data_IF_532853127529
#
_entry.id   IF_532853127529
#
_cell.length_a   1.000
_cell.length_b   1.000
_cell.length_c   1.000
_cell.angle_alpha   90.00
_cell.angle_beta   90.00
_cell.angle_gamma   90.00
#
_symmetry.space_group_name_H-M   'P 1'
#
loop_
_entity.id
_entity.type
_entity.pdbx_description
1 polymer ?
#
# COMPACT_ATOMS: atom_id res chain seq x y z
N UNK A 1 3.75 -58.52 -42.58
CA UNK A 1 5.01 -57.14 -42.50
C UNK A 1 4.79 -56.63 -41.24
N UNK A 2 5.50 -56.33 -40.21
CA UNK A 2 5.70 -56.03 -39.12
C UNK A 2 5.76 -54.17 -39.12
N UNK A 3 5.39 -53.89 -38.13
CA UNK A 3 5.59 -52.32 -37.72
C UNK A 3 6.06 -52.47 -36.45
N UNK A 4 7.19 -52.09 -37.03
CA UNK A 4 8.82 -51.51 -35.77
C UNK A 4 7.59 -49.93 -34.98
N UNK A 5 7.62 -50.14 -33.91
CA UNK A 5 7.37 -48.56 -32.91
C UNK A 5 8.88 -48.14 -32.73
N UNK A 6 9.23 -47.06 -32.70
CA UNK A 6 10.13 -46.54 -32.75
C UNK A 6 9.86 -45.69 -31.46
N UNK A 7 10.63 -45.89 -29.81
CA UNK A 7 10.46 -45.00 -29.03
C UNK A 7 11.15 -43.82 -29.16
N UNK A 8 10.82 -42.82 -28.07
CA UNK A 8 11.35 -41.47 -28.50
C UNK A 8 12.68 -41.55 -27.20
N UNK A 9 13.77 -40.50 -27.74
CA UNK A 9 14.87 -40.80 -26.91
C UNK A 9 15.03 -39.98 -25.30
N UNK A 10 15.90 -40.99 -24.54
CA UNK A 10 15.61 -40.60 -23.17
C UNK A 10 16.69 -39.08 -22.77
N UNK A 11 16.15 -38.51 -22.25
CA UNK A 11 17.14 -37.01 -21.57
C UNK A 11 17.45 -37.54 -20.09
N UNK A 12 19.26 -37.15 -20.12
CA UNK A 12 19.74 -37.40 -19.32
C UNK A 12 19.55 -36.27 -18.23
N UNK A 13 19.54 -36.46 -16.60
CA UNK A 13 19.32 -35.78 -15.87
C UNK A 13 20.17 -34.18 -15.06
N UNK A 14 19.67 -32.84 -15.62
CA UNK A 14 20.97 -31.96 -15.18
C UNK A 14 21.17 -31.96 -14.24
N UNK A 15 22.37 -31.97 -13.44
CA UNK A 15 22.78 -31.99 -12.20
C UNK A 15 22.71 -29.97 -11.73
N UNK A 16 21.63 -29.89 -10.69
CA UNK A 16 21.54 -28.56 -10.24
C UNK A 16 22.71 -27.95 -9.03
N UNK A 17 23.66 -27.31 -8.99
CA UNK A 17 24.09 -26.99 -7.46
C UNK A 17 23.24 -26.84 -6.75
N UNK A 18 23.17 -26.93 -5.34
CA UNK A 18 22.68 -26.67 -4.15
C UNK A 18 23.57 -25.68 -3.68
N UNK A 19 23.39 -24.48 -3.63
CA UNK A 19 24.28 -23.74 -2.75
C UNK A 19 23.73 -22.51 -1.08
N UNK A 20 23.40 -23.62 -0.17
CA UNK A 20 22.77 -23.02 1.24
C UNK A 20 23.58 -21.68 1.23
N UNK A 21 22.95 -20.67 1.17
CA UNK A 21 23.27 -19.77 2.34
C UNK A 21 22.55 -19.41 3.41
N UNK A 22 23.47 -18.96 4.68
CA UNK A 22 22.59 -18.89 5.67
C UNK A 22 23.22 -17.55 6.27
N UNK A 23 22.30 -16.73 6.29
CA UNK A 23 22.61 -15.13 6.73
C UNK A 23 22.89 -15.18 8.48
N UNK A 24 24.34 -14.80 8.35
CA UNK A 24 24.53 -14.55 10.01
C UNK A 24 24.16 -12.84 10.20
N UNK A 25 23.34 -12.88 11.09
CA UNK A 25 23.56 -11.62 12.09
C UNK A 25 24.39 -10.60 11.98
N UNK A 26 23.90 -9.48 11.84
CA UNK A 26 24.66 -8.29 11.87
C UNK A 26 23.75 -7.18 12.97
N UNK A 27 23.37 -7.45 14.48
CA UNK A 27 23.23 -6.43 15.33
C UNK A 27 24.11 -5.18 15.22
N UNK A 28 23.52 -3.79 14.74
CA UNK A 28 23.34 -2.63 15.77
C UNK A 28 22.73 -1.29 15.07
N UNK A 29 22.15 -0.93 16.45
CA UNK A 29 21.49 0.75 16.50
C UNK A 29 21.07 0.85 16.09
N UNK A 30 19.92 1.62 16.72
CA UNK A 30 19.46 3.16 17.53
C UNK A 30 18.14 3.22 16.20
N UNK A 31 16.95 3.65 16.38
CA UNK A 31 16.29 4.72 17.86
C UNK A 31 14.96 4.70 17.52
N UNK A 32 13.91 5.06 18.45
CA UNK A 32 12.92 5.75 18.37
C UNK A 32 11.27 5.84 17.41
N UNK A 33 10.85 4.81 17.90
CA UNK A 33 8.87 5.80 17.59
C UNK A 33 8.42 5.68 19.15
N UNK A 34 8.23 6.85 19.25
CA UNK A 34 7.53 7.41 20.34
C UNK A 34 5.83 7.77 19.87
N UNK A 35 4.98 7.18 20.44
CA UNK A 35 3.90 7.23 20.20
C UNK A 35 3.13 8.51 21.22
N UNK A 36 3.01 9.47 20.65
CA UNK A 36 2.34 10.95 21.58
C UNK A 36 0.97 10.39 22.40
N UNK A 37 0.97 10.50 23.52
CA UNK A 37 -0.39 10.34 24.45
C UNK A 37 -0.73 11.42 24.09
N UNK A 38 -2.62 11.05 23.76
CA UNK A 38 -3.39 12.50 23.61
C UNK A 38 -3.35 13.19 24.87
N UNK A 39 -3.25 14.70 24.95
CA UNK A 39 -3.15 15.53 26.06
C UNK A 39 -4.76 16.33 25.86
N UNK A 40 -5.09 16.34 27.06
CA UNK A 40 -6.57 17.07 27.37
C UNK A 40 -6.41 18.49 27.76
N UNK A 41 -7.08 18.71 26.71
CA UNK A 41 -7.86 20.15 26.34
C UNK A 41 -8.84 20.62 27.09
N UNK A 42 -8.57 21.04 28.34
CA UNK A 42 -9.49 22.20 29.03
C UNK A 42 -9.87 23.28 28.18
N UNK A 43 -10.84 23.31 27.38
CA UNK A 43 -11.37 25.09 26.99
C UNK A 43 -12.05 25.71 28.09
N UNK A 44 -11.92 26.42 28.75
CA UNK A 44 -13.23 27.09 29.31
C UNK A 44 -13.35 28.37 28.28
N UNK A 45 -15.07 28.46 28.16
CA UNK A 45 -15.89 29.13 27.23
C UNK A 45 -16.69 29.86 28.00
N UNK A 46 -16.51 30.92 28.08
CA UNK A 46 -17.15 32.02 28.61
C UNK A 46 -18.38 32.44 27.84
N UNK A 47 -19.75 32.24 28.37
CA UNK A 47 -20.83 32.72 27.42
C UNK A 47 -21.92 33.54 27.84
N UNK A 48 -21.76 34.75 27.17
CA UNK A 48 -22.23 36.23 27.55
C UNK A 48 -23.47 35.74 26.52
N UNK A 49 -24.73 35.37 27.62
CA UNK A 49 -26.74 35.24 27.35
C UNK A 49 -26.85 37.16 26.74
N UNK A 50 -27.52 36.80 25.42
CA UNK A 50 -28.56 37.33 24.90
C UNK A 50 -29.74 36.54 24.75
N UNK A 51 -31.08 36.31 25.08
CA UNK A 51 -32.01 35.74 24.62
C UNK A 51 -32.65 36.51 24.16
N UNK A 52 -33.52 36.20 22.80
CA UNK A 52 -34.63 36.72 22.20
C UNK A 52 -35.30 35.73 21.37
N UNK A 53 -36.36 35.47 22.17
CA UNK A 53 -37.45 34.37 21.80
C UNK A 53 -38.24 34.70 20.58
N UNK A 54 -38.51 34.01 19.53
CA UNK A 54 -39.42 33.19 18.80
C UNK A 54 -39.76 32.38 18.85
N UNK A 55 -40.82 31.93 19.19
CA UNK A 55 -41.49 30.63 19.62
C UNK A 55 -42.68 30.58 18.23
N UNK A 56 -41.87 29.76 16.98
CA UNK A 56 -42.87 29.25 16.14
C UNK A 56 -42.81 27.23 16.32
N UNK A 57 -43.90 26.85 17.00
CA UNK A 57 -44.52 25.71 17.13
C UNK A 57 -44.39 24.61 15.68
N UNK A 58 -43.59 24.31 15.09
CA UNK A 58 -44.25 23.17 14.48
C UNK A 58 -43.90 21.83 14.69
N UNK A 59 -44.55 21.49 14.67
CA UNK A 59 -44.85 19.68 15.02
C UNK A 59 -43.42 18.87 14.64
N UNK A 60 -43.68 18.55 15.77
CA UNK A 60 -42.22 17.39 15.87
C UNK A 60 -42.34 16.29 14.67
N UNK A 61 -42.57 15.93 13.60
CA UNK A 61 -42.48 14.64 12.61
C UNK A 61 -41.58 13.65 13.35
N UNK A 62 -41.68 12.53 13.61
CA UNK A 62 -41.08 11.00 14.03
C UNK A 62 -39.66 11.28 13.30
N UNK A 63 -38.96 11.26 14.17
CA UNK A 63 -37.37 11.94 14.33
C UNK A 63 -36.61 10.46 13.77
N UNK A 64 -36.51 10.12 12.83
CA UNK A 64 -35.70 8.72 12.63
C UNK A 64 -34.39 8.63 13.65
N UNK A 65 -34.65 7.14 14.31
CA UNK A 65 -33.81 7.04 14.99
C UNK A 65 -32.03 6.74 14.10
N UNK A 66 -31.20 8.06 14.85
CA UNK A 66 -30.05 8.19 14.36
C UNK A 66 -29.14 7.03 13.54
N UNK A 67 -28.55 6.82 12.83
CA UNK A 67 -27.80 6.00 11.93
C UNK A 67 -26.87 4.93 13.36
N UNK A 68 -27.56 4.19 13.26
CA UNK A 68 -26.69 3.13 14.16
C UNK A 68 -25.41 2.59 13.54
N UNK A 69 -24.45 3.19 14.32
CA UNK A 69 -23.09 1.93 12.99
C UNK A 69 -23.07 0.95 13.63
N UNK A 70 -22.81 0.18 12.13
CA UNK A 70 -22.79 -1.40 12.36
C UNK A 70 -21.59 -1.78 12.76
N UNK A 71 -22.18 -3.02 13.78
CA UNK A 71 -21.49 -3.76 14.90
C UNK A 71 -19.97 -4.21 14.00
N UNK A 72 -18.58 -3.96 15.03
CA UNK A 72 -17.65 -4.07 14.18
C UNK A 72 -17.55 -5.90 13.23
N UNK A 73 -16.92 -6.47 12.61
CA UNK A 73 -16.70 -7.56 11.86
C UNK A 73 -16.06 -8.27 13.45
N UNK A 74 -16.82 -9.75 13.31
CA UNK A 74 -16.61 -10.31 14.62
C UNK A 74 -15.10 -11.15 14.23
N UNK A 75 -14.64 -11.04 13.52
CA UNK A 75 -13.56 -11.77 13.22
C UNK A 75 -11.78 -10.43 13.50
N UNK A 76 -12.63 -9.29 13.46
CA UNK A 76 -11.33 -8.27 13.13
C UNK A 76 -10.29 -8.50 14.28
N UNK A 77 -11.18 -8.33 15.56
CA UNK A 77 -10.54 -8.30 16.63
C UNK A 77 -9.29 -9.59 16.69
N UNK A 78 -9.42 -10.36 15.99
CA UNK A 78 -8.50 -12.01 16.18
C UNK A 78 -7.82 -11.63 15.17
N UNK A 79 -8.19 -10.94 14.03
CA UNK A 79 -6.88 -10.52 12.77
C UNK A 79 -5.94 -9.50 13.35
N UNK A 80 -6.38 -8.29 14.05
CA UNK A 80 -5.95 -7.75 14.44
C UNK A 80 -4.59 -8.23 15.82
N UNK A 81 -4.89 -9.27 16.18
CA UNK A 81 -3.91 -9.73 17.50
C UNK A 81 -2.82 -10.21 16.83
N UNK A 82 -3.76 -11.31 16.14
CA UNK A 82 -2.41 -11.91 14.93
C UNK A 82 -1.20 -11.42 14.02
N UNK A 83 -2.16 -10.37 13.68
CA UNK A 83 -1.30 -9.84 13.05
C UNK A 83 -0.26 -8.68 13.71
N UNK A 84 -0.71 -8.27 14.95
CA UNK A 84 0.49 -7.77 15.97
C UNK A 84 1.49 -8.50 16.61
N UNK A 85 1.49 -9.92 16.68
CA UNK A 85 2.25 -10.49 17.38
C UNK A 85 2.69 -11.44 16.10
N UNK A 86 2.60 -11.36 14.65
CA UNK A 86 3.31 -11.88 14.04
C UNK A 86 4.67 -10.43 12.90
N UNK A 87 3.78 -9.41 13.02
CA UNK A 87 4.38 -8.53 12.09
C UNK A 87 4.90 -6.93 12.99
N UNK A 88 3.64 -6.86 14.17
CA UNK A 88 4.24 -5.24 15.04
C UNK A 88 5.83 -4.83 15.11
N UNK A 89 6.56 -5.83 15.09
CA UNK A 89 8.06 -5.83 15.52
C UNK A 89 9.12 -5.83 14.02
N UNK A 90 8.51 -5.81 13.04
CA UNK A 90 9.13 -6.10 12.20
C UNK A 90 9.51 -5.08 11.08
N UNK A 91 10.61 -4.92 10.32
CA UNK A 91 10.56 -3.37 9.42
C UNK A 91 10.12 -4.09 8.00
N UNK A 92 10.02 -5.20 8.02
CA UNK A 92 10.15 -5.81 6.43
C UNK A 92 8.35 -5.86 6.06
N UNK A 93 8.17 -5.63 5.04
CA UNK A 93 6.97 -5.52 4.42
C UNK A 93 6.46 -6.70 4.47
N UNK A 94 4.65 -6.31 4.81
CA UNK A 94 3.74 -7.70 5.23
C UNK A 94 3.25 -8.03 3.94
N UNK A 95 3.50 -9.39 3.40
CA UNK A 95 2.58 -9.42 1.86
C UNK A 95 1.63 -10.76 2.26
N UNK A 96 0.86 -10.55 1.36
CA UNK A 96 -0.70 -11.44 1.54
C UNK A 96 -0.80 -12.02 -0.23
N UNK A 97 -0.72 -12.92 -0.15
CA UNK A 97 -1.31 -13.52 -1.52
C UNK A 97 -2.81 -13.75 -1.78
N UNK A 98 -2.63 -13.33 -3.41
CA UNK A 98 -3.92 -12.48 -3.85
C UNK A 98 -4.70 -14.33 -4.79
N UNK A 99 -6.14 -14.77 -4.79
CA UNK A 99 -6.17 -15.27 -6.18
C UNK A 99 -7.21 -14.87 -6.79
N UNK A 100 -7.26 -14.64 -7.81
CA UNK A 100 -8.64 -14.25 -8.91
C UNK A 100 -8.46 -15.33 -10.16
N UNK A 101 -9.68 -14.86 -10.69
CA UNK A 101 -9.83 -15.61 -11.66
C UNK A 101 -10.30 -14.63 -13.02
N UNK A 102 -9.08 -14.75 -14.03
CA UNK A 102 -9.42 -14.00 -15.46
C UNK A 102 -10.13 -13.99 -16.26
N UNK A 103 -10.90 -12.91 -17.42
CA UNK A 103 -12.07 -13.03 -17.85
C UNK A 103 -11.36 -14.03 -18.81
N UNK A 104 -10.53 -15.07 -18.81
CA UNK A 104 -10.36 -15.79 -19.51
C UNK A 104 -10.65 -17.46 -19.29
N UNK A 105 -10.87 -17.70 -17.69
CA UNK A 105 -11.26 -18.68 -16.63
C UNK A 105 -10.13 -19.11 -16.33
N UNK A 106 -8.44 -18.46 -16.74
CA UNK A 106 -7.46 -18.86 -15.97
C UNK A 106 -7.17 -18.34 -14.59
N UNK A 107 -7.01 -18.75 -13.62
CA UNK A 107 -6.30 -18.18 -12.05
C UNK A 107 -5.09 -17.51 -11.96
N UNK A 108 -5.04 -16.15 -11.34
CA UNK A 108 -3.52 -15.44 -11.68
C UNK A 108 -4.04 -15.55 -10.02
N UNK A 109 -2.41 -15.65 -9.74
CA UNK A 109 -1.52 -15.64 -8.34
C UNK A 109 -0.53 -14.06 -8.35
N UNK A 110 -1.19 -13.48 -7.08
CA UNK A 110 -0.60 -12.09 -7.06
C UNK A 110 0.15 -12.20 -5.84
N UNK A 111 1.52 -11.61 -5.27
CA UNK A 111 1.84 -11.17 -3.68
C UNK A 111 1.42 -9.43 -3.82
N UNK A 112 0.57 -9.68 -2.72
CA UNK A 112 0.13 -8.16 -2.03
C UNK A 112 1.02 -7.24 -1.39
N UNK A 113 1.21 -5.91 -1.30
CA UNK A 113 1.85 -5.92 -0.19
C UNK A 113 0.77 -5.22 0.82
N UNK A 114 0.76 -5.48 2.05
CA UNK A 114 -0.60 -5.35 2.81
C UNK A 114 -0.26 -3.49 3.58
N UNK A 115 -0.85 -2.76 3.78
CA UNK A 115 -0.35 -1.07 4.01
C UNK A 115 -1.07 -0.93 5.26
N UNK A 116 -2.48 -0.56 5.48
CA UNK A 116 -3.37 -1.23 6.68
C UNK A 116 -4.87 -1.95 6.49
N UNK A 117 -5.12 -1.20 7.90
CA UNK A 117 -6.77 -1.92 8.54
C UNK A 117 -7.14 0.05 8.13
N UNK A 118 -8.61 -0.22 7.32
CA UNK A 118 -9.26 1.08 7.68
C UNK A 118 -9.89 1.75 8.71
N UNK A 119 -9.25 2.32 9.28
CA UNK A 119 -10.02 2.64 10.71
C UNK A 119 -11.40 2.93 10.29
N UNK A 120 -12.33 3.36 9.77
CA UNK A 120 -13.32 3.76 9.52
C UNK A 120 -14.42 2.79 8.93
N UNK A 121 -13.86 1.36 8.37
CA UNK A 121 -14.73 0.51 8.46
C UNK A 121 -13.55 -1.37 8.51
N UNK A 122 -13.74 -1.87 9.68
CA UNK A 122 -13.01 -2.70 9.71
C UNK A 122 -13.08 -4.02 8.83
N UNK A 123 -14.08 -3.95 8.05
CA UNK A 123 -14.28 -5.25 6.65
C UNK A 123 -13.15 -4.48 5.29
N UNK A 124 -12.70 -3.73 5.35
CA UNK A 124 -11.40 -2.92 4.28
C UNK A 124 -10.07 -3.38 4.84
N UNK A 125 -9.45 -3.76 3.85
CA UNK A 125 -7.65 -3.58 4.06
C UNK A 125 -7.12 -3.08 2.59
N UNK A 126 -6.00 -2.49 3.30
CA UNK A 126 -5.56 -1.42 2.07
C UNK A 126 -4.44 -2.08 1.92
N UNK A 127 -4.29 -2.12 0.18
CA UNK A 127 -2.98 -2.21 -0.55
C UNK A 127 -2.51 -1.32 -1.30
N UNK A 128 -1.32 -1.29 -1.68
CA UNK A 128 -0.63 -0.44 -2.53
C UNK A 128 -0.58 -1.40 -3.55
N UNK A 129 -0.76 -0.06 -5.00
CA UNK A 129 -0.95 -0.27 -6.36
C UNK A 129 -0.63 0.39 -7.30
N UNK A 130 0.13 0.26 -8.06
CA UNK A 130 0.69 1.59 -9.53
C UNK A 130 -0.20 1.32 -10.39
N UNK A 131 -0.59 2.52 -11.21
CA UNK A 131 -1.45 2.45 -12.03
C UNK A 131 -1.05 1.62 -13.49
N UNK A 132 0.61 1.79 -13.72
CA UNK A 132 1.23 0.84 -14.76
C UNK A 132 1.05 -0.45 -14.48
N UNK A 133 0.83 -0.61 -13.36
CA UNK A 133 0.86 -2.19 -13.17
C UNK A 133 -0.31 -3.05 -13.98
N UNK A 134 0.41 -3.61 -14.80
CA UNK A 134 -0.95 -3.39 -16.19
C UNK A 134 -1.75 -4.60 -15.58
N UNK A 135 -0.77 -5.89 -15.13
CA UNK A 135 -1.18 -7.55 -15.27
C UNK A 135 -2.37 -7.34 -13.84
N UNK A 136 -1.73 -7.10 -12.72
CA UNK A 136 -2.17 -6.84 -11.29
C UNK A 136 -3.91 -6.14 -11.53
N UNK A 137 -3.40 -5.02 -12.35
CA UNK A 137 -4.78 -3.76 -12.69
C UNK A 137 -5.82 -4.61 -13.41
N UNK A 138 -5.26 -5.25 -14.89
CA UNK A 138 -5.79 -5.77 -15.81
C UNK A 138 -6.74 -7.13 -15.06
N UNK A 139 -6.48 -7.73 -14.09
CA UNK A 139 -6.99 -8.77 -13.74
C UNK A 139 -8.18 -8.64 -12.78
N UNK A 140 -7.84 -7.68 -12.00
CA UNK A 140 -8.61 -7.10 -11.10
C UNK A 140 -10.03 -5.97 -11.88
N UNK A 141 -9.06 -6.11 -12.68
CA UNK A 141 -10.88 -4.94 -13.73
C UNK A 141 -11.32 -6.03 -14.75
N UNK A 142 -10.90 -7.10 -14.86
CA UNK A 142 -11.42 -8.21 -15.36
C UNK A 142 -12.59 -8.59 -14.25
N UNK A 143 -12.01 -8.86 -13.21
CA UNK A 143 -12.84 -10.07 -11.77
C UNK A 143 -12.34 -8.77 -10.49
N UNK A 144 -13.46 -8.05 -10.43
CA UNK A 144 -12.54 -7.46 -8.63
C UNK A 144 -13.01 -8.71 -7.58
N UNK A 145 -13.67 -9.39 -7.96
CA UNK A 145 -13.91 -10.70 -7.00
C UNK A 145 -12.33 -11.22 -7.02
N UNK A 146 -12.01 -11.87 -5.26
CA UNK A 146 -10.82 -12.41 -4.92
C UNK A 146 -10.84 -12.95 -4.10
N UNK A 147 -9.92 -13.91 -3.69
CA UNK A 147 -9.47 -14.78 -2.71
C UNK A 147 -8.19 -14.53 -1.86
N UNK A 148 -7.94 -14.09 -0.93
CA UNK A 148 -6.78 -13.44 0.31
C UNK A 148 -6.31 -14.92 0.74
N UNK A 149 -5.03 -15.23 0.62
CA UNK A 149 -4.67 -16.01 1.70
C UNK A 149 -3.23 -15.04 2.74
N UNK A 150 -3.90 -15.01 4.10
CA UNK A 150 -2.48 -14.99 5.15
C UNK A 150 -2.21 -15.49 5.89
N UNK A 151 -0.65 -16.01 6.09
CA UNK A 151 -0.29 -16.62 6.53
C UNK A 151 0.31 -15.92 7.78
N UNK A 152 0.03 -16.43 8.97
CA UNK A 152 0.57 -16.40 10.57
C UNK A 152 1.50 -16.87 11.06
N UNK A 153 3.59 -17.33 10.89
CA UNK A 153 3.57 -17.85 10.69
C UNK A 153 4.27 -18.28 12.16
N UNK A 154 4.12 -17.31 13.53
CA UNK A 154 4.46 -17.38 14.78
C UNK A 154 3.28 -17.70 15.23
N UNK A 155 2.17 -17.83 15.01
CA UNK A 155 0.57 -17.79 15.64
C UNK A 155 0.31 -19.03 14.82
N UNK A 156 0.64 -19.39 14.14
CA UNK A 156 0.56 -20.90 13.42
C UNK A 156 -1.05 -20.30 12.98
N UNK A 157 -1.33 -20.13 12.32
CA UNK A 157 -2.25 -19.75 11.94
C UNK A 157 -2.65 -18.99 10.67
N UNK A 158 -4.00 -19.38 9.80
CA UNK A 158 -4.11 -19.22 8.50
C UNK A 158 -5.49 -18.22 8.65
N UNK A 159 -5.46 -17.45 7.43
CA UNK A 159 -6.86 -16.41 7.62
C UNK A 159 -7.17 -16.55 5.87
N UNK A 160 -7.99 -17.04 5.58
CA UNK A 160 -8.81 -17.11 3.87
C UNK A 160 -9.74 -15.69 4.24
N UNK A 161 -9.66 -14.78 3.07
CA UNK A 161 -10.60 -13.93 3.41
C UNK A 161 -11.23 -14.39 1.60
N UNK A 162 -12.76 -13.84 1.80
CA UNK A 162 -13.48 -13.96 0.40
C UNK A 162 -14.00 -12.26 0.03
N UNK A 163 -13.45 -11.76 -0.92
CA UNK A 163 -14.43 -10.42 -1.11
C UNK A 163 -13.85 -9.69 -2.43
N UNK A 164 -13.90 -8.21 -2.53
CA UNK A 164 -14.06 -7.63 -3.76
C UNK A 164 -12.64 -6.65 -3.50
N UNK A 165 -11.97 -6.47 -4.59
CA UNK A 165 -11.30 -5.33 -5.25
C UNK A 165 -12.05 -4.27 -5.38
N UNK A 166 -11.50 -2.72 -5.13
CA UNK A 166 -11.72 -1.48 -5.77
C UNK A 166 -10.74 -0.56 -5.62
N UNK A 167 -10.88 0.27 -6.30
CA UNK A 167 -9.34 1.11 -6.98
C UNK A 167 -9.63 2.51 -6.80
N UNK A 168 -9.02 3.54 -5.90
CA UNK A 168 -9.14 4.76 -5.53
C UNK A 168 -7.93 5.42 -6.15
N UNK A 169 -7.97 5.45 -7.34
CA UNK A 169 -6.77 6.49 -8.32
C UNK A 169 -6.36 7.88 -8.12
N UNK A 170 -5.87 8.53 -8.34
CA UNK A 170 -5.70 9.78 -8.24
C UNK A 170 -6.85 10.57 -9.45
N UNK A 171 -7.54 11.96 -8.59
CA UNK A 171 -8.83 12.48 -9.49
C UNK A 171 -8.83 12.37 -10.94
N UNK A 172 -7.63 13.23 -11.60
CA UNK A 172 -7.70 12.69 -12.54
C UNK A 172 -7.74 11.35 -13.47
N UNK A 173 -7.52 10.71 -12.89
CA UNK A 173 -8.08 9.19 -13.67
C UNK A 173 -8.99 8.34 -13.64
N UNK A 174 -9.88 7.96 -14.44
CA UNK A 174 -11.41 7.96 -14.15
C UNK A 174 -10.83 5.84 -14.07
N UNK A 175 -11.46 5.27 -13.20
CA UNK A 175 -11.66 3.82 -12.49
C UNK A 175 -12.67 3.41 -12.60
N UNK A 176 -12.93 2.12 -13.38
CA UNK A 176 -14.24 1.38 -13.56
C UNK A 176 -14.95 0.90 -12.38
N UNK A 177 -13.80 0.61 -10.83
CA UNK A 177 -14.16 0.52 -10.08
C UNK A 177 -13.81 1.15 -8.55
N UNK A 178 -14.46 2.42 -8.14
CA UNK A 178 -14.15 3.24 -7.57
C UNK A 178 -14.83 2.93 -6.25
N UNK A 179 -13.92 3.10 -4.94
CA UNK A 179 -14.46 2.16 -3.69
C UNK A 179 -15.50 2.78 -3.48
N UNK A 180 -16.72 1.88 -2.25
CA UNK A 180 -17.88 2.07 -2.21
C UNK A 180 -18.18 3.63 -0.93
N UNK A 181 -19.04 4.03 -0.64
CA UNK A 181 -19.35 4.58 0.59
C UNK A 181 -19.37 4.12 1.52
N UNK A 182 -18.16 4.90 2.81
CA UNK A 182 -18.27 4.34 4.08
C UNK A 182 -19.42 4.76 4.69
N UNK A 183 -19.95 4.09 5.47
CA UNK A 183 -21.35 4.21 6.14
C UNK A 183 -20.99 5.54 7.30
N UNK A 184 -19.77 5.89 8.02
CA UNK A 184 -19.31 6.35 8.87
C UNK A 184 -18.97 8.04 8.84
N UNK A 185 -18.46 8.32 7.58
CA UNK A 185 -18.34 9.32 6.94
C UNK A 185 -19.22 9.77 6.30
N UNK A 186 -19.39 11.73 6.56
CA UNK A 186 -20.62 12.24 6.10
C UNK A 186 -19.70 12.86 4.76
N UNK A 187 -18.79 12.60 4.49
CA UNK A 187 -17.95 13.08 2.92
C UNK A 187 -18.58 12.58 2.08
N UNK A 188 -18.31 13.26 0.65
CA UNK A 188 -18.46 12.65 -0.72
C UNK A 188 -17.69 11.14 -0.86
N UNK A 189 -17.92 9.78 -1.56
CA UNK A 189 -16.76 9.23 -1.35
C UNK A 189 -15.84 8.98 -1.99
N UNK A 190 -16.17 9.83 -3.19
CA UNK A 190 -14.91 10.35 -3.81
C UNK A 190 -13.91 11.02 -2.75
N UNK A 191 -14.09 12.33 -2.55
CA UNK A 191 -13.34 12.86 -1.04
C UNK A 191 -12.39 11.88 -0.08
N UNK A 192 -13.67 11.34 0.47
CA UNK A 192 -13.01 10.36 1.36
C UNK A 192 -11.89 9.49 0.79
N UNK A 193 -11.74 8.96 -0.26
CA UNK A 193 -11.14 8.19 -0.59
C UNK A 193 -9.84 8.71 -1.25
N UNK A 194 -9.75 9.75 -1.51
CA UNK A 194 -8.93 10.80 -2.13
C UNK A 194 -7.65 11.45 -0.70
N UNK A 195 -8.78 11.85 0.39
CA UNK A 195 -8.09 11.84 1.80
C UNK A 195 -7.60 10.05 2.12
N UNK A 196 -7.91 9.36 2.11
CA UNK A 196 -7.07 8.16 2.53
C UNK A 196 -5.94 7.72 1.60
N UNK A 197 -5.87 7.56 0.15
CA UNK A 197 -5.21 8.08 -0.15
C UNK A 197 -3.94 8.51 -0.27
N UNK A 198 -4.29 9.99 -0.21
CA UNK A 198 -3.02 10.78 0.23
C UNK A 198 -2.44 10.74 1.51
N UNK A 199 -3.36 10.54 3.02
CA UNK A 199 -2.97 10.12 4.10
C UNK A 199 -1.97 9.05 4.18
N UNK A 200 -2.24 7.66 3.17
CA UNK A 200 -1.34 6.59 3.09
C UNK A 200 0.13 7.32 1.90
N UNK A 201 0.16 7.78 0.83
CA UNK A 201 1.20 8.62 -0.06
C UNK A 201 1.98 8.94 1.37
N UNK A 202 1.60 9.54 2.21
CA UNK A 202 2.30 10.90 3.02
C UNK A 202 2.81 9.69 3.93
N UNK A 203 2.30 8.49 4.65
CA UNK A 203 2.84 7.54 5.69
C UNK A 203 4.26 6.64 4.63
N UNK A 204 4.03 6.30 3.48
CA UNK A 204 5.24 5.91 3.01
C UNK A 204 6.17 6.26 2.85
N UNK A 205 7.42 5.14 3.06
CA UNK A 205 9.01 5.63 2.77
C UNK A 205 9.27 6.35 1.56
N UNK A 206 10.02 7.75 1.52
CA UNK A 206 10.66 8.10 0.39
C UNK A 206 11.35 7.23 -0.81
N UNK A 207 11.44 5.72 -0.42
CA UNK A 207 12.33 4.85 -1.22
C UNK A 207 11.16 4.10 -1.54
N UNK A 208 9.92 3.75 -1.15
CA UNK A 208 8.78 3.31 -1.40
C UNK A 208 7.97 4.28 -2.79
N UNK A 209 7.69 5.28 -2.32
CA UNK A 209 7.47 6.28 -2.97
C UNK A 209 7.88 6.55 -4.22
N UNK A 210 9.36 6.30 -4.45
CA UNK A 210 10.12 6.29 -5.61
C UNK A 210 10.20 4.84 -6.30
N UNK A 211 9.33 3.63 -6.27
CA UNK A 211 8.50 2.67 -6.73
C UNK A 211 7.71 3.17 -7.68
N UNK A 212 7.07 3.87 -7.73
CA UNK A 212 5.58 4.61 -7.99
C UNK A 212 6.34 5.42 -9.34
N UNK A 213 7.48 5.50 -9.63
CA UNK A 213 7.97 6.13 -10.80
C UNK A 213 8.75 5.12 -11.42
N UNK A 214 9.02 4.11 -11.38
CA UNK A 214 9.31 2.79 -12.10
C UNK A 214 8.46 2.50 -13.55
N UNK A 215 9.25 1.78 -14.33
CA UNK A 215 8.46 0.99 -15.55
C UNK A 215 7.60 -0.46 -15.07
N UNK A 216 6.66 -0.13 -15.67
CA UNK A 216 5.85 -1.44 -15.04
C UNK A 216 6.61 -3.11 -15.18
N UNK A 217 6.10 -3.61 -14.52
CA UNK A 217 6.70 -4.99 -14.69
C UNK A 217 7.03 -5.82 -15.87
N UNK A 218 8.29 -6.47 -16.52
CA UNK A 218 8.65 -6.60 -17.62
C UNK A 218 9.13 -5.45 -18.59
N UNK A 219 8.62 -4.11 -18.57
CA UNK A 219 9.48 -3.36 -18.99
C UNK A 219 10.84 -2.97 -18.95
N UNK A 220 11.44 -2.65 -20.13
CA UNK A 220 12.74 -2.03 -19.85
C UNK A 220 12.68 -0.55 -19.80
N UNK A 221 13.51 0.28 -18.81
CA UNK A 221 13.22 1.45 -18.84
C UNK A 221 13.85 1.90 -20.31
N UNK A 222 13.11 3.05 -20.97
CA UNK A 222 13.62 4.34 -21.58
C UNK A 222 15.19 4.44 -21.35
N UNK A 223 15.08 4.70 -19.94
CA UNK A 223 16.61 5.52 -19.98
C UNK A 223 17.43 4.55 -18.59
N UNK A 224 18.43 3.59 -19.00
CA UNK A 224 18.55 2.68 -18.10
C UNK A 224 19.44 3.28 -16.97
N UNK A 225 20.11 4.66 -16.76
CA UNK A 225 20.40 4.75 -15.81
C UNK A 225 19.24 6.08 -14.56
N UNK A 226 18.62 6.57 -15.49
CA UNK A 226 17.98 7.77 -14.81
C UNK A 226 16.45 7.12 -14.20
N UNK A 227 15.86 5.99 -14.73
CA UNK A 227 14.40 5.27 -14.74
C UNK A 227 14.47 4.47 -13.45
N UNK A 228 15.75 4.18 -13.04
CA UNK A 228 15.96 3.50 -11.43
C UNK A 228 17.28 4.33 -10.71
N UNK A 229 17.02 5.40 -11.22
CA UNK A 229 17.91 6.69 -10.24
C UNK A 229 16.43 7.36 -9.74
N UNK A 230 15.46 7.14 -9.43
CA UNK A 230 14.38 7.36 -8.41
C UNK A 230 15.20 7.61 -7.22
N UNK A 231 15.94 8.31 -6.86
CA UNK A 231 17.09 8.46 -5.99
C UNK A 231 15.82 8.68 -4.88
N UNK A 232 15.77 7.93 -3.66
CA UNK A 232 14.57 8.28 -2.65
C UNK A 232 14.75 9.57 -2.59
N UNK A 233 13.33 10.14 -2.46
CA UNK A 233 12.84 11.88 -2.19
C UNK A 233 14.07 12.31 -1.41
N UNK A 234 14.37 11.51 -0.12
CA UNK A 234 15.27 12.02 0.66
C UNK A 234 16.74 12.05 0.47
N UNK A 235 17.28 11.02 -0.74
CA UNK A 235 18.60 11.31 -1.11
C UNK A 235 18.29 12.54 -2.42
N UNK A 236 18.12 13.39 -3.04
CA UNK A 236 17.38 14.52 -3.60
C UNK A 236 17.37 15.46 -2.89
N UNK A 237 16.33 15.45 -1.74
CA UNK A 237 16.45 16.20 -0.84
C UNK A 237 17.47 16.41 0.21
N UNK A 238 18.60 15.71 0.25
CA UNK A 238 19.98 15.31 0.89
C UNK A 238 20.72 16.09 0.37
N UNK A 239 20.81 15.97 -1.21
CA UNK A 239 21.44 17.00 -2.16
C UNK A 239 21.08 18.15 -1.97
N UNK A 240 19.96 18.91 -1.83
CA UNK A 240 19.95 20.14 -1.85
C UNK A 240 20.16 20.75 -0.15
N UNK A 241 20.41 19.49 0.59
CA UNK A 241 21.20 20.38 2.28
C UNK A 241 22.61 20.42 2.53
N UNK A 242 23.07 18.88 1.27
CA UNK A 242 24.67 19.34 1.05
C UNK A 242 24.52 20.95 -0.02
N UNK A 243 24.98 22.01 0.66
CA UNK A 243 25.25 23.78 0.18
C UNK A 243 26.38 22.82 -0.80
N UNK A 244 26.70 23.94 -2.07
CA UNK A 244 27.80 23.73 -3.13
C UNK A 244 29.37 23.62 -2.45
N UNK A 245 29.64 23.62 -1.37
CA UNK A 245 31.10 23.55 -0.83
C UNK A 245 31.76 22.17 -0.04
N UNK A 246 30.84 20.89 -0.51
CA UNK A 246 31.36 19.76 0.32
C UNK A 246 31.52 18.82 -0.99
N UNK A 247 32.63 19.51 -2.04
CA UNK A 247 33.54 18.05 -2.37
C UNK A 247 34.82 19.33 -2.81
N UNK A 248 35.46 18.57 -1.82
CA UNK A 248 37.54 18.54 -1.72
C UNK A 248 37.35 16.90 -2.23
N UNK A 249 37.35 16.85 -3.55
CA UNK A 249 37.92 15.88 -3.93
C UNK A 249 39.53 16.02 -4.41
N UNK A 250 40.49 16.09 -3.21
CA UNK A 250 41.96 16.50 -4.12
C UNK A 250 42.20 15.16 -5.64
N UNK A 251 42.40 15.80 -6.40
CA UNK A 251 43.02 15.49 -7.80
C UNK A 251 42.61 15.26 -8.98
N UNK A 252 43.13 16.08 -9.48
CA UNK A 252 44.43 16.39 -10.92
C UNK A 252 43.43 16.28 -12.29
N UNK A 253 43.56 17.67 -12.39
CA UNK A 253 43.61 18.63 -13.86
C UNK A 253 42.05 17.36 -14.98
N UNK A 254 41.18 18.93 -15.04
CA UNK A 254 40.63 18.41 -16.48
C UNK A 254 39.50 20.08 -16.25
N UNK A 255 40.48 20.78 -17.13
CA UNK A 255 39.96 21.98 -17.78
C UNK A 255 38.66 21.63 -18.25
N UNK A 256 37.54 22.45 -18.34
CA UNK A 256 36.62 22.95 -19.14
C UNK A 256 35.64 24.14 -19.11
N UNK A 257 35.70 25.43 -19.01
CA UNK A 257 34.19 26.44 -19.27
C UNK A 257 33.14 26.27 -18.28
N UNK A 258 33.22 27.17 -17.59
CA UNK A 258 32.55 28.28 -16.31
C UNK A 258 31.44 28.80 -17.40
N UNK A 259 30.07 28.42 -17.68
CA UNK A 259 28.87 28.93 -17.60
C UNK A 259 27.83 29.61 -16.40
N UNK A 260 28.02 30.79 -16.47
CA UNK A 260 27.34 31.41 -15.05
C UNK A 260 25.82 30.52 -14.69
N UNK A 261 26.65 30.46 -13.41
CA UNK A 261 25.53 29.32 -12.71
C UNK A 261 24.87 30.10 -11.66
N UNK A 262 23.29 30.95 -12.36
CA UNK A 262 22.59 30.77 -10.92
C UNK A 262 20.95 30.55 -11.72
N UNK A 263 20.80 29.50 -12.67
CA UNK A 263 19.89 28.72 -13.03
C UNK A 263 19.76 27.11 -12.56
N UNK A 264 20.82 26.47 -11.62
CA UNK A 264 20.26 25.29 -11.62
C UNK A 264 19.60 24.71 -10.46
N UNK A 265 19.78 25.44 -9.55
CA UNK A 265 19.14 24.42 -8.64
C UNK A 265 17.60 24.60 -8.62
N UNK A 266 17.42 26.00 -9.28
CA UNK A 266 15.67 25.81 -9.78
C UNK A 266 15.40 24.62 -10.48
N UNK A 267 15.99 24.26 -11.27
CA UNK A 267 15.94 22.90 -12.38
C UNK A 267 15.74 22.19 -11.47
N UNK A 268 16.43 21.38 -10.48
CA UNK A 268 16.67 20.40 -10.01
C UNK A 268 15.28 20.56 -8.93
N UNK A 269 14.97 21.57 -8.75
CA UNK A 269 13.82 21.56 -7.63
C UNK A 269 12.61 21.30 -8.51
N UNK A 270 12.39 22.17 -9.75
CA UNK A 270 11.00 21.70 -10.61
C UNK A 270 11.57 20.55 -11.23
N UNK A 271 12.24 19.79 -11.52
CA UNK A 271 12.51 18.16 -11.48
C UNK A 271 11.87 17.46 -10.59
N UNK A 272 12.74 17.55 -9.11
CA UNK A 272 11.84 16.52 -7.92
C UNK A 272 10.48 16.58 -7.44
N UNK A 273 9.83 18.07 -8.16
CA UNK A 273 8.65 18.43 -7.54
C UNK A 273 8.01 17.32 -8.95
N UNK A 274 8.07 17.74 -10.64
CA UNK A 274 7.80 16.96 -11.42
C UNK A 274 8.10 15.28 -11.26
N UNK A 275 8.77 14.66 -11.26
CA UNK A 275 8.84 13.89 -10.44
C UNK A 275 8.19 12.86 -9.47
N UNK A 276 7.68 13.91 -8.55
CA UNK A 276 6.73 13.67 -7.46
C UNK A 276 5.46 13.76 -7.84
N UNK A 277 5.45 14.40 -8.52
CA UNK A 277 3.67 14.49 -8.81
C UNK A 277 3.27 13.80 -9.15
N UNK A 278 4.43 12.69 -10.79
CA UNK A 278 3.87 11.80 -11.53
C UNK A 278 3.42 10.52 -10.63
N UNK A 279 4.64 10.07 -9.77
CA UNK A 279 4.78 9.39 -9.22
C UNK A 279 3.50 9.27 -7.49
N UNK A 280 2.92 10.00 -7.63
CA UNK A 280 1.89 10.35 -6.78
C UNK A 280 0.45 10.44 -7.55
N UNK A 281 0.63 10.78 -9.08
CA UNK A 281 -0.71 10.33 -10.15
C UNK A 281 -0.44 8.80 -10.36
N UNK A 282 0.49 8.33 -10.69
CA UNK A 282 0.90 6.41 -10.73
C UNK A 282 0.43 5.85 -9.25
N UNK A 283 0.44 6.87 -8.43
CA UNK A 283 0.04 6.16 -6.53
C UNK A 283 -1.71 5.41 -6.73
N UNK A 284 -2.09 4.39 -6.67
CA UNK A 284 -3.25 4.08 -6.12
C UNK A 284 -3.30 3.28 -5.40
N UNK A 285 -4.82 3.60 -4.52
CA UNK A 285 -4.81 2.55 -3.12
C UNK A 285 -6.06 1.55 -3.72
N UNK A 286 -5.07 0.31 -3.48
CA UNK A 286 -6.31 -0.64 -3.84
C UNK A 286 -6.93 -1.29 -2.56
N UNK A 287 -7.93 -1.34 -2.13
CA UNK A 287 -8.88 -1.80 -1.02
C UNK A 287 -9.34 -2.68 -1.24
N UNK A 288 -9.82 -3.76 -0.64
CA UNK A 288 -10.55 -5.38 -0.31
C UNK A 288 -11.58 -5.05 1.00
N UNK A 289 -12.50 -5.29 -0.01
CA UNK A 289 -13.72 -5.26 0.76
C UNK A 289 -13.70 -6.56 1.06
N UNK A 290 -14.07 -7.28 2.53
CA UNK A 290 -13.87 -8.34 3.11
C UNK A 290 -15.75 -8.67 3.37
N UNK A 291 -15.95 -10.02 2.60
CA UNK A 291 -17.57 -10.71 2.60
C UNK A 291 -17.68 -12.19 3.69
N UNK A 292 -16.26 -12.76 3.46
CA UNK A 292 -16.41 -14.01 4.14
C UNK A 292 -15.21 -14.14 4.92
N UNK A 293 -14.84 -14.77 5.86
CA UNK A 293 -13.20 -15.21 6.77
C UNK A 293 -13.79 -16.53 6.83
N UNK A 294 -12.53 -17.10 6.65
CA UNK A 294 -12.55 -18.59 7.30
C UNK A 294 -10.93 -19.15 8.05
N UNK A 295 -10.71 -19.01 9.04
CA UNK A 295 -9.69 -18.72 10.08
C UNK A 295 -9.30 -20.24 10.47
N UNK A 296 -7.97 -20.40 10.30
CA UNK A 296 -7.34 -21.78 10.33
C UNK A 296 -6.70 -22.06 11.75
N UNK A 297 -6.42 -22.39 12.46
CA UNK A 297 -5.39 -22.62 13.56
C UNK A 297 -4.65 -23.83 13.48
N UNK A 298 -3.40 -24.25 13.21
CA UNK A 298 -2.85 -25.78 13.70
C UNK A 298 -2.12 -25.81 14.35
N UNK A 299 -1.64 -25.22 15.44
CA UNK A 299 -0.90 -24.77 16.61
C UNK A 299 -1.24 -25.34 17.72
N UNK A 300 -2.48 -25.90 17.89
CA UNK A 300 -3.30 -27.02 18.92
C UNK A 300 -3.97 -27.95 17.96
N UNK A 301 -3.68 -29.08 18.83
CA UNK A 301 -4.30 -30.37 18.15
C UNK A 301 -5.65 -30.91 19.21
N UNK A 302 -7.27 -31.49 18.80
CA UNK A 302 -7.13 -31.27 17.19
C UNK A 302 -7.09 -29.84 16.77
N UNK A 303 -6.61 -29.18 15.37
CA UNK A 303 -7.15 -27.71 14.63
C UNK A 303 -8.02 -27.58 14.81
N UNK A 304 -8.00 -26.23 15.02
CA UNK A 304 -9.65 -25.02 14.87
C UNK A 304 -9.77 -24.63 13.32
N UNK A 305 -10.53 -24.37 13.32
CA UNK A 305 -11.56 -23.82 12.04
C UNK A 305 -12.50 -22.80 12.61
N UNK A 306 -12.69 -21.72 12.25
CA UNK A 306 -13.64 -21.10 12.70
C UNK A 306 -14.25 -20.08 11.28
#
# INVERSE_FOLDING_TARGET
>A
HERTHLLPPSFPPSLLPTSHVSPTSHLSRLRNMAYPSPAQSNSSKVGFSVETANKFAAASGPVSPPPQAAPPAPWFANLKRSFNRNYLYGDDPVFVQMTNIRRSGQVSLHSLQFQDFLEDDNRFLEFLLAMNDNILMGDIKSDPSAKLIWAMPKSKEHFYFTGKFYIASAPIQVTRYPPPKIAMSDLPSAEFWEEERTKQWKRLNPKIRATFTWPGPGEMPRAEKLAYSCLSMEVMLEENKRGPFATKVNGVLGRSNSISGNGAAGQIENTVKLMHDIAMDNFCLLVFKISEVQHYEYGTFPPKRT
#
